data_IF_410476090413
#
_entry.id   IF_410476090413
#
_cell.length_a   1.000
_cell.length_b   1.000
_cell.length_c   1.000
_cell.angle_alpha   90.00
_cell.angle_beta   90.00
_cell.angle_gamma   90.00
#
_symmetry.space_group_name_H-M   'P 1'
#
loop_
_entity.id
_entity.type
_entity.pdbx_description
1 polymer ?
#
# COMPACT_ATOMS: atom_id res chain seq x y z
N UNK A 1 -31.10 16.96 55.01
CA UNK A 1 -30.15 17.49 54.92
C UNK A 1 -28.77 17.38 54.92
N UNK A 2 -28.03 17.20 53.55
CA UNK A 2 -26.83 16.32 53.21
C UNK A 2 -25.42 16.81 54.43
N UNK A 3 -24.77 16.44 54.73
CA UNK A 3 -23.48 16.08 55.07
C UNK A 3 -22.94 15.21 54.47
N UNK A 4 -22.31 15.87 53.48
CA UNK A 4 -20.64 15.23 52.97
C UNK A 4 -19.34 15.24 54.15
N UNK A 5 -19.18 14.57 54.41
CA UNK A 5 -17.29 14.46 54.66
C UNK A 5 -16.71 13.24 54.49
N UNK A 6 -15.61 13.54 53.49
CA UNK A 6 -14.66 12.59 52.96
C UNK A 6 -13.35 12.65 54.20
N UNK A 7 -12.89 11.74 54.44
CA UNK A 7 -11.46 11.02 54.55
C UNK A 7 -10.87 9.93 55.05
N UNK A 8 -10.25 9.76 53.67
CA UNK A 8 -9.69 8.66 53.69
C UNK A 8 -8.60 7.67 55.08
N UNK A 9 -9.29 6.35 54.85
CA UNK A 9 -7.61 5.35 55.36
C UNK A 9 -7.86 3.97 54.93
N UNK A 10 -6.75 3.21 54.52
CA UNK A 10 -6.54 2.07 53.90
C UNK A 10 -6.74 0.80 54.76
N UNK A 11 -7.33 -0.18 54.07
CA UNK A 11 -7.48 -1.31 54.30
C UNK A 11 -6.95 -2.17 53.07
N UNK A 12 -6.34 -3.49 53.12
CA UNK A 12 -5.01 -3.97 52.06
C UNK A 12 -5.94 -4.81 51.45
N UNK A 13 -5.21 -5.63 50.53
CA UNK A 13 -5.51 -7.23 49.95
C UNK A 13 -5.78 -6.76 48.54
N UNK A 14 -4.71 -7.40 47.72
CA UNK A 14 -4.86 -7.75 46.30
C UNK A 14 -5.55 -8.96 45.89
N UNK A 15 -6.45 -8.47 45.51
CA UNK A 15 -7.24 -9.53 44.77
C UNK A 15 -7.96 -8.95 43.40
N UNK A 16 -7.52 -9.21 42.28
CA UNK A 16 -7.71 -9.19 41.39
C UNK A 16 -9.28 -9.98 40.62
N UNK A 17 -10.53 -8.88 40.48
CA UNK A 17 -11.62 -9.05 40.07
C UNK A 17 -11.32 -9.08 38.52
N UNK A 18 -11.07 -10.25 37.48
CA UNK A 18 -11.31 -10.44 36.29
C UNK A 18 -13.20 -10.46 36.34
N UNK A 19 -13.08 -8.95 35.86
CA UNK A 19 -14.72 -8.67 34.98
C UNK A 19 -14.58 -8.81 33.81
N UNK A 20 -15.16 -10.45 33.63
CA UNK A 20 -15.46 -11.32 32.40
C UNK A 20 -16.38 -10.09 31.56
N UNK A 21 -16.15 -9.32 30.75
CA UNK A 21 -16.99 -8.88 29.83
C UNK A 21 -17.11 -9.30 28.75
N UNK A 22 -18.32 -10.50 28.48
CA UNK A 22 -18.66 -11.21 27.54
C UNK A 22 -18.72 -10.63 25.96
N UNK A 23 -17.86 -9.49 25.57
CA UNK A 23 -18.26 -9.03 23.99
C UNK A 23 -17.87 -10.05 23.00
N UNK A 24 -19.01 -11.03 22.30
CA UNK A 24 -18.69 -11.05 21.27
C UNK A 24 -17.67 -11.59 20.36
N UNK A 25 -17.11 -11.91 20.22
CA UNK A 25 -16.03 -12.54 19.09
C UNK A 25 -16.49 -13.17 17.87
N UNK A 26 -17.17 -11.80 17.29
CA UNK A 26 -17.61 -11.71 16.20
C UNK A 26 -16.34 -12.11 15.00
N UNK A 27 -17.06 -13.86 14.66
CA UNK A 27 -16.16 -14.40 13.78
C UNK A 27 -16.20 -13.71 12.24
N UNK A 28 -15.36 -12.76 11.99
CA UNK A 28 -15.40 -12.49 11.18
C UNK A 28 -15.87 -12.89 9.24
N UNK A 29 -17.35 -12.93 9.17
CA UNK A 29 -17.55 -13.63 8.01
C UNK A 29 -16.96 -13.81 6.96
N UNK A 30 -16.09 -12.75 6.33
CA UNK A 30 -15.46 -12.17 5.40
C UNK A 30 -14.47 -13.59 5.22
N UNK A 31 -13.95 -13.94 6.52
CA UNK A 31 -12.37 -14.22 6.97
C UNK A 31 -12.48 -15.82 6.20
N UNK A 32 -13.74 -16.34 6.42
CA UNK A 32 -14.12 -17.66 5.86
C UNK A 32 -14.86 -17.94 4.70
N UNK A 33 -15.34 -16.84 3.67
CA UNK A 33 -15.55 -16.97 2.71
C UNK A 33 -14.57 -17.07 1.84
N UNK A 34 -13.92 -16.49 1.54
CA UNK A 34 -12.01 -16.24 0.78
C UNK A 34 -11.93 -17.67 1.19
N UNK A 35 -12.11 -18.56 1.68
CA UNK A 35 -11.02 -20.13 1.52
C UNK A 35 -12.52 -21.07 1.08
N UNK A 36 -13.27 -20.72 0.46
CA UNK A 36 -14.16 -21.23 -0.05
C UNK A 36 -14.30 -20.75 -1.47
N UNK A 37 -13.26 -20.33 -2.00
CA UNK A 37 -13.77 -19.74 -3.78
C UNK A 37 -13.05 -21.33 -4.33
N UNK A 38 -13.88 -21.56 -5.17
CA UNK A 38 -13.82 -22.77 -5.76
C UNK A 38 -12.08 -22.85 -6.71
N UNK A 39 -11.33 -23.42 -6.64
CA UNK A 39 -10.21 -23.72 -6.78
C UNK A 39 -10.27 -23.91 -8.60
N UNK A 40 -11.52 -23.80 -9.38
CA UNK A 40 -11.18 -24.08 -10.68
C UNK A 40 -11.42 -22.51 -11.10
N UNK A 41 -12.04 -21.89 -10.56
CA UNK A 41 -12.22 -20.52 -10.84
C UNK A 41 -10.38 -20.27 -10.22
N UNK A 42 -9.77 -19.91 -9.56
CA UNK A 42 -7.92 -19.42 -9.44
C UNK A 42 -7.51 -20.15 -10.52
N UNK A 43 -7.95 -21.23 -11.28
CA UNK A 43 -7.16 -21.51 -12.29
C UNK A 43 -7.24 -21.32 -13.49
N UNK A 44 -8.19 -20.58 -14.11
CA UNK A 44 -8.16 -20.25 -15.31
C UNK A 44 -7.87 -18.49 -15.65
N UNK A 45 -8.45 -17.82 -14.82
CA UNK A 45 -8.85 -16.42 -14.71
C UNK A 45 -7.38 -15.60 -14.10
N UNK A 46 -7.06 -15.62 -13.06
CA UNK A 46 -6.18 -15.18 -12.36
C UNK A 46 -4.98 -15.36 -13.19
N UNK A 47 -4.48 -16.62 -13.36
CA UNK A 47 -3.29 -17.13 -14.29
C UNK A 47 -3.00 -16.08 -15.24
N UNK A 48 -3.90 -16.33 -16.48
CA UNK A 48 -3.64 -15.82 -17.39
C UNK A 48 -3.51 -13.74 -17.59
N UNK A 49 -4.12 -13.18 -16.22
CA UNK A 49 -3.58 -12.06 -15.43
C UNK A 49 -2.31 -11.64 -14.85
N UNK A 50 -2.09 -13.23 -14.27
CA UNK A 50 -1.07 -13.02 -13.42
C UNK A 50 0.71 -12.96 -14.22
N UNK A 51 0.42 -13.82 -15.92
CA UNK A 51 1.32 -13.52 -16.97
C UNK A 51 1.49 -12.24 -17.33
N UNK A 52 0.12 -11.71 -17.18
CA UNK A 52 -0.15 -10.36 -18.19
C UNK A 52 0.91 -9.13 -17.10
N UNK A 53 0.25 -9.29 -15.82
CA UNK A 53 0.94 -8.73 -14.65
C UNK A 53 2.20 -8.30 -14.37
N UNK A 54 2.68 -9.78 -14.97
CA UNK A 54 4.56 -9.83 -14.93
C UNK A 54 4.84 -9.08 -15.68
N UNK A 55 4.65 -9.41 -17.35
CA UNK A 55 4.84 -8.50 -18.41
C UNK A 55 4.41 -7.41 -18.30
N UNK A 56 3.86 -6.90 -17.67
CA UNK A 56 3.37 -5.03 -17.29
C UNK A 56 4.64 -4.67 -16.23
N UNK A 57 4.64 -5.40 -15.35
CA UNK A 57 5.63 -5.42 -14.39
C UNK A 57 7.20 -5.12 -14.84
N UNK A 58 7.48 -5.64 -15.62
CA UNK A 58 9.01 -6.24 -16.02
C UNK A 58 9.37 -4.95 -17.38
N UNK A 59 8.13 -3.84 -17.70
CA UNK A 59 8.08 -2.96 -18.15
C UNK A 59 7.85 -1.63 -17.82
N UNK A 60 7.81 -1.30 -16.23
CA UNK A 60 7.72 -0.51 -15.41
C UNK A 60 9.47 0.04 -15.12
N UNK A 61 10.08 -0.85 -15.01
CA UNK A 61 11.74 0.10 -14.80
C UNK A 61 11.81 0.80 -15.88
N UNK A 62 11.47 0.52 -17.12
CA UNK A 62 11.86 0.94 -18.81
C UNK A 62 11.27 2.38 -18.79
N UNK A 63 10.00 2.41 -18.42
CA UNK A 63 9.14 3.25 -18.67
C UNK A 63 9.65 4.55 -17.28
N UNK A 64 9.81 4.25 -16.09
CA UNK A 64 10.82 4.71 -15.39
C UNK A 64 11.82 5.87 -15.99
N UNK A 65 12.75 5.32 -16.31
CA UNK A 65 14.14 5.26 -16.72
C UNK A 65 13.72 6.45 -18.25
N UNK A 66 12.67 6.45 -19.10
CA UNK A 66 11.88 6.90 -19.88
C UNK A 66 11.60 8.27 -19.58
N UNK A 67 10.82 8.38 -18.27
CA UNK A 67 10.82 10.03 -17.51
C UNK A 67 11.93 10.06 -17.42
N UNK A 68 12.17 9.49 -16.63
CA UNK A 68 13.49 9.91 -16.33
C UNK A 68 14.98 10.77 -17.55
N UNK A 69 14.60 10.38 -18.65
CA UNK A 69 15.22 10.72 -19.61
C UNK A 69 17.00 10.43 -19.16
N UNK A 70 17.67 11.99 -20.02
CA UNK A 70 18.89 12.27 -19.57
C UNK A 70 19.54 12.47 -17.94
N UNK A 71 18.30 12.77 -17.30
CA UNK A 71 18.71 13.01 -16.18
C UNK A 71 19.39 12.34 -15.26
N UNK A 72 20.29 13.06 -14.63
CA UNK A 72 21.47 11.91 -13.48
C UNK A 72 19.94 10.86 -12.91
N UNK A 73 20.49 9.63 -12.20
CA UNK A 73 19.10 9.48 -11.12
C UNK A 73 18.70 10.08 -9.66
N UNK A 74 20.10 10.53 -9.64
CA UNK A 74 20.57 11.83 -8.10
C UNK A 74 19.84 13.08 -8.50
N UNK A 75 20.11 13.82 -9.69
CA UNK A 75 19.19 15.21 -10.17
C UNK A 75 17.19 14.71 -10.47
N UNK A 76 16.96 13.64 -10.94
CA UNK A 76 15.90 13.12 -10.79
C UNK A 76 14.76 12.69 -9.68
N UNK A 77 15.81 11.91 -8.61
CA UNK A 77 15.49 11.88 -6.92
C UNK A 77 15.14 13.19 -6.58
N UNK A 78 16.29 14.46 -6.52
CA UNK A 78 15.87 15.46 -6.37
C UNK A 78 14.63 15.91 -6.00
N UNK A 79 14.32 16.26 -7.72
CA UNK A 79 13.38 17.32 -8.50
C UNK A 79 11.85 16.07 -7.96
N UNK A 80 12.48 15.35 -7.50
CA UNK A 80 10.77 14.31 -7.42
C UNK A 80 10.58 14.35 -5.50
N UNK A 81 12.03 14.54 -4.97
CA UNK A 81 11.51 14.73 -3.49
C UNK A 81 11.88 13.57 -2.66
N UNK A 82 12.62 12.62 -3.42
CA UNK A 82 12.83 11.09 -2.94
C UNK A 82 14.52 10.86 -2.89
N UNK A 83 14.63 9.92 -2.31
CA UNK A 83 16.10 8.97 -2.50
C UNK A 83 16.65 8.69 -3.85
N UNK A 84 18.18 9.22 -3.94
CA UNK A 84 18.38 8.15 -5.31
C UNK A 84 18.59 6.36 -5.26
N UNK A 85 18.17 6.11 -3.68
CA UNK A 85 18.15 4.99 -3.57
C UNK A 85 17.13 4.07 -4.25
N UNK A 86 16.18 5.08 -3.89
CA UNK A 86 14.26 4.66 -4.53
C UNK A 86 14.11 3.93 -6.15
N UNK A 87 14.96 5.68 -6.53
CA UNK A 87 15.09 5.49 -7.74
C UNK A 87 15.87 4.16 -8.74
N UNK A 88 17.31 3.79 -8.09
CA UNK A 88 17.77 2.95 -8.25
C UNK A 88 17.26 1.64 -8.53
N UNK A 89 16.89 1.30 -7.30
CA UNK A 89 16.18 0.10 -7.18
C UNK A 89 14.68 0.29 -8.10
N UNK A 90 13.80 1.20 -8.36
CA UNK A 90 12.66 1.08 -9.34
C UNK A 90 13.17 0.69 -10.74
N UNK A 91 14.26 1.55 -11.02
CA UNK A 91 14.88 1.21 -12.61
C UNK A 91 15.45 -0.35 -12.75
N UNK A 92 15.62 -0.95 -11.93
CA UNK A 92 16.61 -2.06 -11.73
C UNK A 92 15.49 -3.18 -11.49
N UNK A 93 13.61 -2.92 -11.29
CA UNK A 93 12.83 -3.61 -11.17
C UNK A 93 12.27 -3.88 -9.71
N UNK A 94 12.59 -2.99 -8.95
CA UNK A 94 12.10 -3.44 -7.78
C UNK A 94 10.68 -2.72 -8.05
N UNK A 95 9.69 -3.70 -7.21
CA UNK A 95 8.14 -2.69 -7.47
C UNK A 95 7.98 -1.83 -6.38
N UNK A 96 7.77 -0.35 -7.29
CA UNK A 96 7.39 0.76 -6.64
C UNK A 96 6.21 0.96 -5.44
N UNK A 97 6.17 1.78 -4.58
CA UNK A 97 5.21 1.87 -3.87
C UNK A 97 3.83 2.91 -4.50
N UNK A 98 2.94 2.98 -4.38
CA UNK A 98 2.00 3.80 -4.57
C UNK A 98 2.22 5.37 -4.58
N UNK A 99 2.70 5.67 -3.92
CA UNK A 99 3.70 7.21 -3.24
C UNK A 99 3.98 7.84 -4.25
N UNK A 100 5.62 6.82 -4.68
CA UNK A 100 6.27 7.26 -5.37
C UNK A 100 5.70 7.38 -7.04
N UNK A 101 4.74 6.59 -7.22
CA UNK A 101 3.88 6.50 -8.71
C UNK A 101 3.18 7.93 -8.83
N UNK A 102 2.31 7.91 -7.83
CA UNK A 102 1.52 9.10 -7.93
C UNK A 102 2.60 10.33 -7.97
N UNK A 103 3.23 10.47 -7.07
CA UNK A 103 4.23 11.69 -6.95
C UNK A 103 4.98 11.77 -8.65
N UNK A 104 5.59 11.01 -8.98
CA UNK A 104 5.82 11.09 -10.20
C UNK A 104 5.14 11.20 -11.44
N UNK A 105 4.10 10.63 -10.99
CA UNK A 105 2.95 11.32 -12.76
C UNK A 105 2.36 12.51 -11.99
N UNK A 106 2.34 12.90 -10.97
CA UNK A 106 1.97 14.26 -10.32
C UNK A 106 2.90 15.56 -10.60
N UNK A 107 4.52 15.03 -10.75
CA UNK A 107 5.15 15.97 -10.65
C UNK A 107 6.29 16.21 -12.45
N UNK A 108 6.08 14.84 -13.21
CA UNK A 108 6.13 15.31 -14.40
C UNK A 108 4.94 14.84 -15.33
N UNK A 109 3.56 15.34 -15.16
CA UNK A 109 2.30 15.27 -15.76
C UNK A 109 2.50 14.08 -16.65
N UNK A 110 2.33 13.27 -16.21
CA UNK A 110 2.79 11.46 -16.63
C UNK A 110 0.92 10.70 -16.42
N UNK A 111 0.78 10.18 -17.61
CA UNK A 111 -0.52 9.15 -17.17
C UNK A 111 -0.11 8.37 -16.66
N UNK A 112 -1.29 8.09 -15.46
CA UNK A 112 -0.59 6.64 -14.97
C UNK A 112 -1.34 5.42 -15.93
N UNK A 113 -2.12 5.83 -16.52
CA UNK A 113 -2.26 4.29 -17.70
C UNK A 113 -1.56 4.34 -18.64
N UNK A 114 -0.33 5.41 -19.24
CA UNK A 114 0.74 5.15 -19.65
C UNK A 114 1.59 4.59 -18.84
N UNK A 115 1.95 5.22 -17.92
CA UNK A 115 3.29 4.18 -16.40
C UNK A 115 2.92 2.77 -16.47
N UNK A 116 1.94 2.28 -15.80
CA UNK A 116 1.22 1.34 -14.96
C UNK A 116 0.69 -0.03 -16.39
N UNK A 117 0.13 0.61 -17.41
CA UNK A 117 -0.24 -0.05 -18.50
C UNK A 117 0.44 -0.40 -19.90
N UNK A 118 0.98 0.79 -20.06
CA UNK A 118 1.53 0.97 -21.30
C UNK A 118 0.48 1.70 -22.27
N UNK A 119 -0.72 2.21 -21.68
CA UNK A 119 -2.08 2.36 -22.90
C UNK A 119 -1.70 3.74 -22.88
N UNK A 120 -2.09 4.40 -23.78
CA UNK A 120 -1.96 6.00 -24.06
C UNK A 120 -1.42 6.81 -24.34
N UNK A 121 -1.14 7.98 -24.09
CA UNK A 121 -0.27 9.03 -24.12
C UNK A 121 0.13 9.02 -23.01
N UNK A 122 2.14 9.04 -23.01
CA UNK A 122 2.96 9.75 -21.91
C UNK A 122 2.21 10.49 -21.31
N UNK A 123 2.14 11.83 -22.02
CA UNK A 123 1.94 13.04 -21.23
C UNK A 123 0.74 13.46 -20.96
N UNK A 124 -0.06 14.04 -20.17
CA UNK A 124 -1.43 13.99 -20.00
C UNK A 124 -1.22 15.45 -20.56
N UNK A 125 -2.38 15.38 -22.36
CA UNK A 125 -2.47 16.61 -22.71
C UNK A 125 -3.59 17.68 -22.11
N UNK A 126 -2.97 18.84 -21.60
CA UNK A 126 -3.66 20.07 -21.18
C UNK A 126 -4.94 20.39 -21.70
#
# INVERSE_FOLDING_TARGET
MLVYLHSFFSAPGSSRLNVRHPLLRLRDPWKTRIRKVDPSIKRGEYFVAAGSIERIKKKLPQRIAEIRGNRSQRQFARELGVFQQNVHRYESGTTPHADFLITLALRENISLDWLLLGKGKMRRTR
#
